data_IF_884051582643
#
_entry.id   IF_884051582643
#
_cell.length_a   1.000
_cell.length_b   1.000
_cell.length_c   1.000
_cell.angle_alpha   90.00
_cell.angle_beta   90.00
_cell.angle_gamma   90.00
#
_symmetry.space_group_name_H-M   'P 1'
#
loop_
_entity.id
_entity.type
_entity.pdbx_description
1 polymer ?
#
# COMPACT_ATOMS: atom_id res chain seq x y z
N UNK A 1 -6.44 -12.13 -33.08
CA UNK A 1 -5.48 -12.82 -32.74
C UNK A 1 -5.10 -12.28 -31.20
N UNK A 2 -4.78 -10.71 -31.26
CA UNK A 2 -3.83 -10.26 -30.40
C UNK A 2 -4.83 -10.18 -29.13
N UNK A 3 -6.16 -9.77 -29.26
CA UNK A 3 -7.20 -9.50 -27.87
C UNK A 3 -7.38 -11.00 -27.32
N UNK A 4 -7.37 -12.22 -28.41
CA UNK A 4 -7.25 -13.26 -27.30
C UNK A 4 -6.07 -13.54 -26.70
N UNK A 5 -4.75 -13.11 -27.14
CA UNK A 5 -3.35 -13.23 -26.28
C UNK A 5 -3.37 -12.35 -25.30
N UNK A 6 -4.29 -11.02 -25.40
CA UNK A 6 -4.26 -10.16 -24.27
C UNK A 6 -5.05 -11.01 -23.01
N UNK A 7 -6.65 -11.01 -23.70
CA UNK A 7 -7.37 -12.38 -23.05
C UNK A 7 -6.68 -13.74 -22.19
N UNK A 8 -5.70 -14.14 -22.65
CA UNK A 8 -4.79 -15.36 -22.55
C UNK A 8 -3.96 -14.80 -21.35
N UNK A 9 -3.50 -13.75 -21.53
CA UNK A 9 -2.13 -12.93 -20.99
C UNK A 9 -2.98 -12.30 -19.33
N UNK A 10 -4.30 -12.15 -19.28
CA UNK A 10 -4.85 -11.26 -18.49
C UNK A 10 -5.45 -12.71 -17.49
N UNK A 11 -6.07 -13.67 -18.41
CA UNK A 11 -6.10 -15.20 -18.07
C UNK A 11 -4.80 -15.99 -17.14
N UNK A 12 -4.07 -15.70 -17.61
CA UNK A 12 -3.00 -16.51 -17.32
C UNK A 12 -2.40 -15.80 -15.97
N UNK A 13 -2.41 -14.29 -15.51
CA UNK A 13 -1.96 -13.32 -14.61
C UNK A 13 -2.86 -13.71 -13.48
N UNK A 14 -4.29 -13.48 -14.59
CA UNK A 14 -6.03 -13.85 -13.15
C UNK A 14 -5.42 -15.56 -12.26
N UNK A 15 -4.61 -16.06 -13.01
CA UNK A 15 -4.65 -17.42 -11.86
C UNK A 15 -3.91 -17.32 -10.45
N UNK A 16 -3.04 -16.07 -10.82
CA UNK A 16 -2.28 -15.71 -9.01
C UNK A 16 -4.31 -15.58 -8.45
N UNK A 17 -4.20 -16.09 -7.06
CA UNK A 17 -5.45 -15.51 -6.42
C UNK A 17 -5.10 -13.72 -6.16
N UNK A 18 -6.08 -12.75 -6.14
CA UNK A 18 -6.17 -11.82 -6.03
C UNK A 18 -6.14 -11.79 -4.49
N UNK A 19 -5.07 -11.93 -3.63
CA UNK A 19 -4.90 -12.74 -2.28
C UNK A 19 -5.15 -11.91 -1.12
N UNK A 20 -5.31 -10.75 -1.57
CA UNK A 20 -5.56 -9.88 -0.08
C UNK A 20 -6.10 -8.70 -0.07
N UNK A 21 -7.70 -8.43 -1.04
CA UNK A 21 -8.49 -7.78 -0.76
C UNK A 21 -9.42 -8.15 0.24
N UNK A 22 -9.39 -7.57 1.00
CA UNK A 22 -9.90 -7.26 2.42
C UNK A 22 -10.93 -5.64 1.81
N UNK A 23 -12.21 -6.09 1.66
CA UNK A 23 -13.36 -4.85 1.59
C UNK A 23 -12.80 -4.19 2.50
N UNK A 24 -12.57 -2.70 2.59
CA UNK A 24 -12.22 -1.92 3.51
C UNK A 24 -11.14 -1.41 3.64
N UNK A 25 -10.54 -1.07 2.46
CA UNK A 25 -9.35 -0.62 2.64
C UNK A 25 -9.61 1.20 1.67
N UNK A 26 -9.26 2.01 1.81
CA UNK A 26 -9.59 3.55 1.65
C UNK A 26 -9.27 3.67 0.14
N UNK A 27 -8.39 2.74 -0.52
CA UNK A 27 -7.64 2.82 -2.03
C UNK A 27 -8.97 2.35 -2.90
N UNK A 28 -9.04 3.38 -4.18
CA UNK A 28 -9.82 3.15 -5.42
C UNK A 28 -8.57 2.27 -6.43
N UNK A 29 -9.02 0.93 -6.39
CA UNK A 29 -8.10 -0.14 -7.77
C UNK A 29 -9.25 0.13 -8.51
N UNK A 30 -8.07 0.11 -9.74
CA UNK A 30 -8.20 0.02 -11.23
C UNK A 30 -9.34 -1.19 -11.37
N UNK A 31 -10.07 -0.89 -12.18
CA UNK A 31 -10.78 -2.19 -13.22
C UNK A 31 -10.42 -3.11 -13.80
N UNK A 32 -9.02 -2.93 -13.93
CA UNK A 32 -8.70 -4.68 -13.91
C UNK A 32 -7.87 -4.68 -12.71
N UNK A 33 -8.31 -4.75 -11.47
CA UNK A 33 -8.34 -5.54 -10.37
C UNK A 33 -6.79 -6.85 -10.26
N UNK A 34 -7.61 -7.79 -11.53
CA UNK A 34 -6.80 -8.64 -11.53
C UNK A 34 -5.22 -8.70 -11.95
N UNK A 35 -4.46 -7.67 -12.47
CA UNK A 35 -3.61 -6.94 -12.13
C UNK A 35 -2.71 -6.37 -11.49
N UNK A 36 -3.17 -5.89 -9.79
CA UNK A 36 -3.05 -5.32 -9.16
C UNK A 36 -2.81 -6.73 -7.78
N UNK A 37 -1.37 -7.08 -7.81
CA UNK A 37 -1.01 -7.20 -6.90
C UNK A 37 -0.53 -6.73 -5.23
N UNK A 38 -1.17 -7.19 -4.17
CA UNK A 38 -0.93 -6.46 -2.82
C UNK A 38 -0.65 -7.34 -1.43
N UNK A 39 0.46 -7.38 -1.05
CA UNK A 39 1.09 -8.30 -0.08
C UNK A 39 0.04 -7.49 1.34
N UNK A 40 0.22 -8.82 2.18
CA UNK A 40 -0.11 -8.74 3.78
C UNK A 40 0.16 -7.26 4.87
N UNK A 41 -0.72 -7.06 5.74
CA UNK A 41 -0.54 -5.97 6.03
C UNK A 41 -0.22 -4.31 5.84
N UNK A 42 -1.20 -4.42 4.39
CA UNK A 42 -1.33 -2.82 3.89
C UNK A 42 -2.00 -2.39 4.27
N UNK A 43 -2.12 -1.11 4.66
CA UNK A 43 -2.69 0.12 4.87
C UNK A 43 -2.90 1.09 3.46
N UNK A 44 -3.87 1.99 3.88
CA UNK A 44 -4.14 3.02 3.03
C UNK A 44 -4.92 3.94 3.49
N UNK A 45 -4.54 5.69 3.81
CA UNK A 45 -5.43 6.58 3.52
C UNK A 45 -6.46 6.97 2.46
N UNK A 46 -7.53 7.44 2.82
CA UNK A 46 -8.90 7.74 1.79
C UNK A 46 -8.32 8.96 0.70
N UNK A 47 -9.07 7.98 -0.42
CA UNK A 47 -8.59 8.62 -2.36
C UNK A 47 -7.16 8.32 -2.99
N UNK A 48 -6.78 7.08 -2.38
CA UNK A 48 -5.15 6.38 -2.88
C UNK A 48 -5.96 5.85 -4.06
N UNK A 49 -5.06 6.24 -4.87
CA UNK A 49 -5.51 4.85 -6.08
C UNK A 49 -4.50 4.46 -6.73
N UNK A 50 -4.47 3.05 -7.25
CA UNK A 50 -3.73 2.16 -8.05
C UNK A 50 -4.41 1.35 -8.85
N UNK A 51 -3.65 1.78 -10.14
CA UNK A 51 -4.05 2.01 -11.76
C UNK A 51 -2.99 0.48 -12.34
N UNK A 52 -3.60 -0.05 -12.80
CA UNK A 52 -3.21 -1.03 -13.56
C UNK A 52 -3.26 -0.56 -15.12
N UNK A 53 -4.14 0.03 -15.90
CA UNK A 53 -4.34 0.59 -16.64
C UNK A 53 -4.05 1.89 -17.70
N UNK A 54 -4.18 2.44 -18.39
CA UNK A 54 -3.84 3.62 -19.09
C UNK A 54 -4.62 3.80 -20.64
N UNK A 55 -5.70 4.44 -20.46
CA UNK A 55 -6.75 4.44 -21.16
C UNK A 55 -5.87 5.68 -22.33
N UNK A 56 -5.02 7.17 -22.04
CA UNK A 56 -4.53 7.75 -22.78
C UNK A 56 -3.87 7.01 -24.40
N UNK A 57 -3.16 6.05 -24.33
CA UNK A 57 -2.60 5.61 -25.69
C UNK A 57 -3.65 4.79 -26.41
N UNK A 58 -5.62 4.89 -26.46
CA UNK A 58 -6.33 4.65 -27.16
C UNK A 58 -6.48 5.83 -28.29
N UNK A 59 -6.84 7.13 -28.32
CA UNK A 59 -6.50 8.04 -29.03
C UNK A 59 -5.39 7.92 -30.13
N UNK A 60 -4.38 7.20 -30.10
CA UNK A 60 -3.04 7.07 -30.98
C UNK A 60 -2.63 6.30 -31.57
N UNK A 61 -3.23 4.79 -31.25
CA UNK A 61 -3.54 3.46 -31.31
C UNK A 61 -4.21 2.78 -31.38
N UNK A 62 -5.48 2.83 -30.87
CA UNK A 62 -6.50 2.41 -30.63
C UNK A 62 -6.70 1.26 -29.61
N UNK A 63 -5.32 1.00 -28.63
CA UNK A 63 -5.09 0.14 -27.58
C UNK A 63 -4.94 0.97 -26.34
N UNK A 64 -5.69 -0.07 -24.86
CA UNK A 64 -4.64 0.14 -23.76
C UNK A 64 -3.46 -0.13 -23.65
N UNK A 65 -2.74 0.39 -22.91
CA UNK A 65 -1.81 0.25 -22.21
C UNK A 65 -2.18 -0.37 -21.18
N UNK A 66 -1.82 -1.70 -20.17
CA UNK A 66 -1.58 -2.25 -19.45
C UNK A 66 -0.58 -3.16 -18.63
N UNK A 67 -0.45 -3.15 -17.54
CA UNK A 67 0.86 -3.46 -16.50
C UNK A 67 0.46 -3.97 -15.64
N UNK A 68 1.17 -5.32 -15.11
CA UNK A 68 1.23 -5.34 -13.40
C UNK A 68 1.45 -4.69 -12.57
N UNK A 69 1.00 -4.48 -11.58
CA UNK A 69 1.44 -3.10 -10.19
C UNK A 69 1.44 -4.02 -8.95
N UNK A 70 2.46 -3.84 -8.32
CA UNK A 70 2.66 -4.67 -7.20
C UNK A 70 2.78 -3.70 -5.97
N UNK A 71 2.24 -3.84 -4.79
CA UNK A 71 2.39 -3.49 -3.81
C UNK A 71 2.78 -4.20 -2.84
N UNK A 72 4.04 -4.17 -2.04
CA UNK A 72 4.36 -5.64 -1.11
C UNK A 72 3.97 -5.09 0.03
N UNK A 73 4.76 -6.09 1.15
CA UNK A 73 3.98 -6.20 1.85
C UNK A 73 4.01 -5.20 3.11
N UNK A 74 3.43 -5.04 4.06
CA UNK A 74 3.53 -3.82 5.06
C UNK A 74 3.72 -2.22 4.54
N UNK A 75 3.00 -2.25 3.19
CA UNK A 75 3.13 -0.46 2.77
C UNK A 75 2.00 0.07 3.02
N UNK A 76 2.56 1.54 3.18
CA UNK A 76 1.25 2.72 3.77
C UNK A 76 1.22 3.57 2.26
N UNK A 77 -0.28 3.36 1.95
CA UNK A 77 -0.60 4.37 0.81
C UNK A 77 -0.93 6.36 1.86
N UNK A 78 -0.37 7.21 1.38
CA UNK A 78 -0.96 8.59 2.20
C UNK A 78 -2.28 8.81 1.63
N UNK A 79 -3.00 9.76 2.13
CA UNK A 79 -4.01 9.86 1.11
C UNK A 79 -4.37 10.38 -0.22
N UNK A 80 -4.77 10.27 -1.38
CA UNK A 80 -4.66 10.68 -2.47
C UNK A 80 -3.62 10.25 -3.24
N UNK A 81 -2.39 9.81 -2.70
CA UNK A 81 -1.58 9.20 -3.54
C UNK A 81 -1.60 8.34 -4.82
N UNK A 82 -1.15 8.33 -5.96
CA UNK A 82 -1.93 7.52 -7.40
C UNK A 82 -0.51 6.59 -6.99
N UNK A 83 -0.77 5.45 -7.63
CA UNK A 83 0.47 4.60 -8.26
C UNK A 83 0.02 4.20 -9.71
N UNK A 84 1.12 4.57 -10.68
CA UNK A 84 0.81 4.25 -12.00
C UNK A 84 0.76 3.11 -12.70
N UNK A 85 0.33 2.76 -13.33
CA UNK A 85 0.19 0.99 -14.22
C UNK A 85 2.04 0.55 -14.43
N UNK A 86 2.41 -0.45 -13.75
CA UNK A 86 3.44 -1.24 -14.09
C UNK A 86 4.40 -1.01 -12.61
N UNK A 87 4.26 0.13 -11.98
CA UNK A 87 5.08 0.26 -10.87
C UNK A 87 5.16 -1.13 -9.84
N UNK A 88 6.11 -1.07 -9.38
CA UNK A 88 6.23 -1.80 -7.90
C UNK A 88 6.96 -1.18 -7.02
N UNK A 89 5.81 -1.32 -5.78
CA UNK A 89 6.19 -0.96 -4.32
C UNK A 89 7.17 -2.21 -3.44
N UNK A 90 8.19 -1.87 -3.55
CA UNK A 90 8.72 -2.89 -1.83
C UNK A 90 8.29 -2.71 -1.04
N UNK A 91 8.61 -3.88 -0.18
CA UNK A 91 7.80 -4.24 0.90
C UNK A 91 7.96 -2.66 2.31
N UNK A 92 7.22 -2.76 3.23
CA UNK A 92 7.58 -1.27 4.11
C UNK A 92 7.42 -0.36 4.19
N UNK A 93 7.48 0.29 2.35
CA UNK A 93 7.68 1.96 2.22
C UNK A 93 6.17 2.43 2.46
N UNK A 94 6.51 3.89 3.20
CA UNK A 94 5.81 4.58 2.90
C UNK A 94 5.64 5.77 2.30
N UNK A 95 4.16 5.45 1.38
CA UNK A 95 3.96 6.41 0.27
C UNK A 95 3.46 7.50 0.45
N UNK A 96 3.94 9.07 0.76
CA UNK A 96 3.54 10.33 1.00
C UNK A 96 1.63 11.01 0.61
N UNK A 97 1.37 11.41 0.92
CA UNK A 97 0.14 11.96 0.68
C UNK A 97 0.45 12.91 -0.59
N UNK A 98 -0.84 12.63 -1.87
CA UNK A 98 -0.85 13.39 -2.95
C UNK A 98 0.65 12.86 -3.68
N UNK A 99 1.49 11.69 -3.15
CA UNK A 99 2.34 11.17 -3.90
C UNK A 99 2.17 10.10 -5.60
N UNK A 100 2.89 11.02 -6.85
CA UNK A 100 2.27 10.10 -7.76
C UNK A 100 3.66 9.54 -8.18
N UNK A 101 3.19 8.13 -8.09
CA UNK A 101 4.41 7.04 -7.87
C UNK A 101 4.35 6.89 -9.75
N UNK A 102 5.72 7.29 -9.94
CA UNK A 102 5.38 7.03 -11.75
C UNK A 102 6.52 5.71 -11.86
N UNK A 103 7.80 5.04 -11.03
CA UNK A 103 8.49 4.03 -11.12
C UNK A 103 9.18 3.63 -10.10
N UNK A 104 9.50 2.31 -10.14
CA UNK A 104 9.28 1.24 -8.56
C UNK A 104 9.82 1.97 -7.57
N UNK A 105 9.65 1.68 -6.57
CA UNK A 105 10.19 2.41 -5.32
C UNK A 105 10.47 1.09 -4.72
N UNK A 106 12.65 1.18 -4.04
CA UNK A 106 12.75 -0.17 -3.12
C UNK A 106 12.05 -0.03 -1.50
N UNK A 107 12.33 -1.37 -1.36
CA UNK A 107 11.61 -1.05 0.13
C UNK A 107 12.31 -0.71 1.09
N UNK A 108 11.32 -0.33 2.34
CA UNK A 108 11.68 0.38 3.12
C UNK A 108 11.96 2.18 3.06
N UNK A 109 11.74 2.61 1.59
CA UNK A 109 11.64 4.08 1.14
C UNK A 109 10.14 4.49 1.90
N UNK A 110 10.41 6.01 2.04
CA UNK A 110 9.77 7.16 2.00
C UNK A 110 9.85 7.55 1.03
N UNK A 111 8.05 8.07 0.34
CA UNK A 111 8.36 8.82 -0.42
C UNK A 111 7.36 9.89 -0.94
N UNK A 112 7.34 10.92 -1.97
CA UNK A 112 6.52 11.87 -2.15
C UNK A 112 6.88 12.78 -3.35
N UNK A 113 5.97 13.50 -3.31
CA UNK A 113 5.44 14.24 -4.85
C UNK A 113 5.18 14.01 -5.91
N UNK A 114 5.10 14.69 -7.01
CA UNK A 114 4.78 14.40 -8.29
C UNK A 114 5.73 15.03 -9.32
N UNK A 115 7.14 14.20 -9.94
CA UNK A 115 6.77 12.37 -10.23
C UNK A 115 7.34 12.45 -8.26
N UNK A 116 6.84 11.36 -7.66
CA UNK A 116 7.24 10.90 -6.39
C UNK A 116 8.95 10.77 -6.57
N UNK A 117 9.74 11.24 -5.49
CA UNK A 117 11.00 10.89 -5.45
C UNK A 117 11.41 10.29 -3.57
N UNK A 118 12.13 9.03 -3.72
CA UNK A 118 12.20 9.11 -2.24
C UNK A 118 13.32 9.75 -1.55
N UNK A 119 12.36 10.26 -0.15
CA UNK A 119 12.88 11.42 0.49
C UNK A 119 13.71 10.92 1.75
N UNK A 120 13.69 9.64 2.36
CA UNK A 120 14.43 8.84 2.95
C UNK A 120 13.82 7.70 3.32
N UNK A 121 14.94 7.11 4.47
CA UNK A 121 14.61 5.57 4.16
C UNK A 121 13.54 5.37 5.96
N UNK A 122 12.47 4.75 6.03
CA UNK A 122 11.53 4.72 6.81
C UNK A 122 11.91 4.55 8.52
N UNK A 123 13.60 3.85 8.47
CA UNK A 123 14.19 3.79 9.71
C UNK A 123 14.21 5.39 10.33
N UNK A 124 14.79 6.18 9.46
CA UNK A 124 15.28 7.58 9.65
C UNK A 124 13.77 8.43 9.67
N UNK A 125 12.31 8.24 9.04
CA UNK A 125 11.48 8.83 9.51
C UNK A 125 10.60 8.52 11.00
N UNK A 126 11.39 6.99 11.01
CA UNK A 126 10.68 6.97 12.42
C UNK A 126 11.30 6.92 13.62
N UNK A 127 12.86 7.29 13.57
CA UNK A 127 13.79 8.13 14.09
C UNK A 127 13.30 9.60 14.54
N UNK A 128 12.77 10.34 13.36
CA UNK A 128 12.38 11.71 13.64
C UNK A 128 11.13 11.83 14.26
N UNK A 129 10.02 11.02 13.96
CA UNK A 129 9.15 10.93 14.90
C UNK A 129 9.33 10.76 16.29
N UNK A 130 9.88 9.79 16.54
CA UNK A 130 10.37 9.77 18.31
C UNK A 130 10.70 10.52 18.64
N UNK A 131 11.97 11.52 18.29
CA UNK A 131 12.89 12.70 18.93
C UNK A 131 11.59 14.03 18.52
N UNK A 132 10.71 13.69 17.98
CA UNK A 132 9.34 14.76 17.94
C UNK A 132 8.47 14.51 19.19
N UNK A 133 8.44 13.26 20.16
CA UNK A 133 7.56 12.59 20.42
C UNK A 133 6.19 12.66 20.28
N UNK A 134 5.87 12.58 19.24
CA UNK A 134 4.80 12.32 18.04
C UNK A 134 4.30 11.10 17.95
N UNK A 135 4.84 9.87 18.62
CA UNK A 135 4.03 8.65 18.70
C UNK A 135 3.64 8.26 19.87
N UNK A 136 2.26 7.41 19.69
CA UNK A 136 1.55 7.47 20.87
C UNK A 136 0.80 5.70 20.74
N UNK A 137 0.93 5.40 21.97
CA UNK A 137 -0.23 4.43 22.02
C UNK A 137 -1.92 4.24 21.26
N UNK A 138 -2.14 3.40 20.05
CA UNK A 138 -3.56 3.08 20.73
C UNK A 138 -4.55 2.20 21.92
N UNK A 139 -4.27 3.31 22.53
CA UNK A 139 -5.42 2.47 23.44
C UNK A 139 -6.68 2.27 23.54
N UNK A 140 -7.32 1.28 23.79
CA UNK A 140 -8.91 1.16 24.01
C UNK A 140 -9.81 2.32 23.67
N UNK A 141 -9.69 3.25 24.71
CA UNK A 141 -10.30 4.80 25.04
C UNK A 141 -10.04 5.55 23.09
N UNK A 142 -8.89 5.47 22.95
CA UNK A 142 -8.52 6.40 21.49
C UNK A 142 -9.50 5.40 20.40
N UNK A 143 -9.07 3.81 20.57
CA UNK A 143 -9.88 3.38 19.73
C UNK A 143 -11.44 3.50 19.84
N UNK A 144 -12.37 3.14 20.68
CA UNK A 144 -13.33 3.37 20.65
C UNK A 144 -13.78 4.95 20.33
N UNK A 145 -13.38 5.47 21.04
CA UNK A 145 -13.93 7.43 20.65
C UNK A 145 -13.85 7.72 19.18
N UNK A 146 -12.30 7.66 18.46
CA UNK A 146 -12.19 8.43 17.70
C UNK A 146 -12.41 7.76 16.05
N UNK A 147 -12.25 5.99 16.33
CA UNK A 147 -12.12 5.31 15.43
C UNK A 147 -10.26 5.45 14.53
N UNK A 148 -10.24 4.76 14.34
CA UNK A 148 -8.88 4.75 13.73
C UNK A 148 -8.59 5.64 12.26
N UNK A 149 -9.57 6.45 11.83
CA UNK A 149 -9.46 6.62 10.41
C UNK A 149 -9.51 5.30 9.25
N UNK A 150 -8.65 3.97 10.21
CA UNK A 150 -9.04 3.12 8.98
C UNK A 150 -10.47 2.49 8.57
N UNK A 151 -11.06 3.09 7.04
CA UNK A 151 -12.45 2.51 6.87
C UNK A 151 -12.57 0.90 6.50
N UNK A 152 -11.65 0.02 7.38
CA UNK A 152 -12.16 -1.46 7.19
C UNK A 152 -13.43 -1.78 8.22
N UNK A 153 -14.21 -2.73 7.28
CA UNK A 153 -15.19 -3.84 7.83
C UNK A 153 -14.70 -4.48 8.98
N UNK A 154 -15.06 -4.39 10.06
CA UNK A 154 -15.42 -5.55 11.39
C UNK A 154 -14.04 -6.33 11.35
N UNK A 155 -13.72 -5.87 12.76
CA UNK A 155 -13.01 -6.69 13.83
C UNK A 155 -11.25 -7.33 12.85
N UNK A 156 -11.36 -7.76 11.97
CA UNK A 156 -10.16 -8.19 11.22
C UNK A 156 -8.90 -7.24 11.41
N UNK A 157 -9.11 -5.89 10.81
CA UNK A 157 -8.41 -5.21 10.79
C UNK A 157 -7.67 -4.22 12.32
N UNK A 158 -8.98 -4.34 13.32
CA UNK A 158 -8.49 -4.58 14.75
C UNK A 158 -7.70 -5.18 15.39
N UNK A 159 -8.02 -6.55 14.60
CA UNK A 159 -6.85 -7.74 15.33
C UNK A 159 -5.72 -7.86 14.33
N UNK A 160 -5.58 -7.08 13.28
CA UNK A 160 -3.93 -7.26 12.43
C UNK A 160 -3.39 -5.60 12.63
N UNK A 161 -4.31 -4.46 13.57
CA UNK A 161 -3.27 -3.46 14.46
C UNK A 161 -2.91 -3.84 15.54
N UNK A 162 -4.15 -4.77 16.12
CA UNK A 162 -3.52 -5.27 17.49
C UNK A 162 -2.54 -6.71 17.70
N UNK A 163 -2.34 -6.95 16.59
CA UNK A 163 -1.02 -8.28 15.74
C UNK A 163 -0.15 -7.22 15.52
N UNK A 164 0.32 -6.50 15.17
CA UNK A 164 0.93 -5.58 14.69
C UNK A 164 1.43 -4.83 16.10
N UNK A 165 1.04 -4.60 16.54
CA UNK A 165 0.96 -3.70 18.07
C UNK A 165 1.42 -4.87 19.61
N UNK A 166 1.24 -5.89 19.38
CA UNK A 166 1.55 -7.02 20.16
C UNK A 166 3.21 -7.46 19.85
N UNK A 167 3.08 -7.80 18.35
CA UNK A 167 4.58 -8.55 17.57
C UNK A 167 5.46 -6.96 18.04
N UNK A 168 5.46 -5.98 18.26
CA UNK A 168 5.94 -4.94 18.29
C UNK A 168 6.33 -5.05 20.15
N UNK A 169 5.43 -4.81 20.85
CA UNK A 169 5.74 -5.14 22.19
C UNK A 169 6.41 -6.38 22.91
N UNK A 170 6.36 -7.52 22.08
CA UNK A 170 6.56 -8.88 22.45
C UNK A 170 8.47 -8.59 22.35
N UNK A 171 8.60 -8.12 21.05
CA UNK A 171 9.70 -7.51 20.03
C UNK A 171 11.08 -6.61 21.39
N UNK A 172 10.17 -5.57 22.09
CA UNK A 172 10.88 -4.69 22.72
C UNK A 172 10.90 -5.33 24.08
N UNK A 173 9.89 -6.41 24.74
CA UNK A 173 10.65 -7.23 25.82
C UNK A 173 11.51 -7.76 25.53
N UNK A 174 11.90 -8.53 24.79
CA UNK A 174 12.70 -9.76 24.42
C UNK A 174 14.17 -8.82 24.29
N UNK A 175 14.30 -8.04 23.89
CA UNK A 175 15.54 -6.93 23.95
C UNK A 175 15.46 -6.36 25.08
N UNK A 176 14.77 -6.00 25.93
CA UNK A 176 15.26 -6.03 27.65
C UNK A 176 15.73 -7.06 28.06
N UNK A 177 15.56 -8.09 28.09
CA UNK A 177 15.75 -9.27 28.44
C UNK A 177 17.06 -10.06 28.39
N UNK A 178 17.60 -9.55 27.36
CA UNK A 178 19.28 -9.67 26.75
C UNK A 178 20.30 -8.89 27.01
N UNK A 179 19.95 -7.43 27.35
CA UNK A 179 21.06 -6.44 27.94
C UNK A 179 21.08 -6.83 29.44
#
# INVERSE_FOLDING_TARGET
>A
MQFLRILKTIYQISKGPSRYYNKGMNSNIDGLSELVEIGEEFISAPGSIILAHDASTILHCGKLRVEKTIIGKKVFLGANAVILPGVKIGDGCIIGAGAIVTKDIPPYSVVGGNPAKIITTVENYMKKCKERDVLYEITDSISKKHGTGVKASSEEIKQLINSIYLQFKQRENHRLDNE
#
